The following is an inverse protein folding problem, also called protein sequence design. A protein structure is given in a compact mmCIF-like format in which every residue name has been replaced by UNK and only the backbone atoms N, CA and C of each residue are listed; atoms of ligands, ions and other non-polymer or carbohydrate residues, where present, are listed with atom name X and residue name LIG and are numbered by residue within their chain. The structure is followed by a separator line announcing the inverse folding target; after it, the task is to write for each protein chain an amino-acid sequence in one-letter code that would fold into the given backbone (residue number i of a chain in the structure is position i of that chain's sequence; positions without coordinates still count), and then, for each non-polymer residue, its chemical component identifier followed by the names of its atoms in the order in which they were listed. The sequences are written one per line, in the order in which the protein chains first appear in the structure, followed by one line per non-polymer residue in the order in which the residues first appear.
data_IF_250277407954
#
_entry.id   IF_250277407954
#
_cell.length_a   1.000
_cell.length_b   1.000
_cell.length_c   1.000
_cell.angle_alpha   90.00
_cell.angle_beta   90.00
_cell.angle_gamma   90.00
#
_symmetry.space_group_name_H-M   'P 1'
#
loop_
_entity.id
_entity.type
_entity.pdbx_description
1 polymer ?
#
# COMPACT_ATOMS: atom_id res chain seq x y z
N UNK A 1 -22.75 3.35 -51.58
CA UNK A 1 -21.80 3.63 -51.00
C UNK A 1 -21.43 3.11 -49.81
N UNK A 2 -20.80 2.00 -49.28
CA UNK A 2 -20.43 1.06 -48.58
C UNK A 2 -19.29 2.11 -47.27
N UNK A 3 -19.72 2.26 -46.77
CA UNK A 3 -19.39 2.46 -45.39
C UNK A 3 -18.94 1.45 -44.70
N UNK A 4 -17.20 0.98 -44.65
CA UNK A 4 -17.09 -0.22 -43.94
C UNK A 4 -16.56 0.43 -42.53
N UNK A 5 -17.43 -0.76 -41.83
CA UNK A 5 -16.94 -1.06 -40.09
C UNK A 5 -15.25 -1.20 -40.21
N UNK A 6 -14.68 -0.06 -39.83
CA UNK A 6 -13.10 0.21 -38.91
C UNK A 6 -13.83 -1.27 -38.19
N UNK A 7 -13.17 -2.46 -38.04
CA UNK A 7 -12.97 -3.09 -36.96
C UNK A 7 -11.74 -2.69 -36.54
N UNK A 8 -12.05 -2.49 -35.11
CA UNK A 8 -10.88 -2.21 -33.65
C UNK A 8 -10.59 -3.73 -34.11
N UNK A 9 -9.22 -3.59 -34.01
CA UNK A 9 -8.00 -4.86 -34.05
C UNK A 9 -7.64 -5.08 -32.40
N UNK A 10 -7.76 -6.06 -32.41
CA UNK A 10 -8.03 -6.56 -31.22
C UNK A 10 -6.48 -6.81 -30.40
N UNK A 11 -6.84 -5.67 -29.20
CA UNK A 11 -5.62 -5.40 -28.61
C UNK A 11 -4.40 -6.92 -27.83
N UNK A 12 -3.76 -7.22 -28.81
CA UNK A 12 -2.75 -7.84 -28.94
C UNK A 12 -2.23 -7.94 -27.60
N UNK A 13 -2.17 -7.05 -26.77
CA UNK A 13 -1.93 -6.70 -25.46
C UNK A 13 -2.45 -7.30 -24.09
N UNK A 14 -3.77 -7.44 -23.97
CA UNK A 14 -4.72 -8.04 -23.21
C UNK A 14 -4.98 -10.09 -23.13
N UNK A 15 -5.45 -9.98 -22.21
CA UNK A 15 -5.53 -11.74 -22.19
C UNK A 15 -4.24 -12.74 -21.70
N UNK A 16 -2.28 -12.03 -21.86
CA UNK A 16 -1.38 -12.70 -21.46
C UNK A 16 -1.73 -14.06 -20.42
N UNK A 17 -2.17 -13.22 -19.64
CA UNK A 17 -2.16 -14.26 -18.26
C UNK A 17 -3.35 -15.08 -17.99
N UNK A 18 -4.11 -15.23 -18.86
CA UNK A 18 -5.28 -15.88 -19.01
C UNK A 18 -5.48 -17.40 -18.38
N UNK A 19 -5.64 -17.61 -16.97
CA UNK A 19 -5.89 -19.02 -16.66
C UNK A 19 -4.77 -19.21 -15.65
N UNK A 20 -3.91 -18.38 -15.21
CA UNK A 20 -3.02 -17.91 -14.65
C UNK A 20 -3.09 -17.21 -13.25
N UNK A 21 -3.62 -17.87 -11.99
CA UNK A 21 -3.54 -17.44 -10.48
C UNK A 21 -2.76 -16.84 -9.70
N UNK A 22 -2.52 -15.71 -10.16
CA UNK A 22 -1.51 -14.90 -9.25
C UNK A 22 -1.69 -14.53 -7.83
N UNK A 23 -0.89 -15.13 -6.84
CA UNK A 23 -1.07 -14.71 -5.45
C UNK A 23 -0.25 -13.00 -5.31
N UNK A 24 -0.62 -12.33 -4.51
CA UNK A 24 -0.52 -11.04 -4.43
C UNK A 24 -0.65 -10.67 -3.04
N UNK A 25 0.65 -10.21 -2.29
CA UNK A 25 0.50 -9.57 -0.88
C UNK A 25 0.68 -8.20 -0.58
N UNK A 26 0.13 -7.51 -1.49
CA UNK A 26 -0.29 -6.03 -1.58
C UNK A 26 -1.70 -5.74 -0.38
N UNK A 27 -1.17 -4.66 0.10
CA UNK A 27 -1.99 -4.20 1.28
C UNK A 27 -2.38 -2.39 0.67
N UNK A 28 -1.37 -1.50 0.21
CA UNK A 28 -1.86 -0.35 0.22
C UNK A 28 -2.53 0.18 -1.28
N UNK A 29 -1.58 -0.98 -2.13
CA UNK A 29 -2.26 -0.54 -3.50
C UNK A 29 -2.82 -1.93 -4.39
N UNK A 30 -3.31 -2.57 -3.06
CA UNK A 30 -4.29 -3.99 -3.50
C UNK A 30 -4.73 -3.79 -4.79
N UNK A 31 -5.89 -3.18 -4.76
CA UNK A 31 -7.52 -2.61 -6.20
C UNK A 31 -6.60 -2.33 -6.99
N UNK A 32 -5.66 -1.61 -7.10
CA UNK A 32 -4.71 -1.20 -8.36
C UNK A 32 -3.97 -2.03 -8.89
N UNK A 33 -3.44 -3.15 -8.00
CA UNK A 33 -2.54 -3.72 -8.40
C UNK A 33 -3.42 -5.36 -9.26
N UNK A 34 -4.56 -5.79 -8.63
CA UNK A 34 -5.28 -6.46 -8.93
C UNK A 34 -6.10 -6.46 -10.14
N UNK A 35 -6.17 -5.03 -10.51
CA UNK A 35 -6.90 -4.05 -11.43
C UNK A 35 -5.52 -4.90 -12.63
N UNK A 36 -4.76 -4.31 -12.63
CA UNK A 36 -3.89 -4.45 -13.92
C UNK A 36 -3.83 -5.93 -14.09
N UNK A 37 -3.19 -6.67 -12.98
CA UNK A 37 -3.46 -8.13 -13.51
C UNK A 37 -4.54 -8.88 -14.29
N UNK A 38 -5.20 -8.28 -13.53
CA UNK A 38 -6.96 -8.67 -14.49
C UNK A 38 -7.27 -8.07 -15.70
N UNK A 39 -6.47 -6.98 -16.22
CA UNK A 39 -6.52 -6.33 -16.68
C UNK A 39 -5.51 -7.04 -17.90
N UNK A 40 -4.76 -8.15 -17.60
CA UNK A 40 -4.03 -9.07 -18.23
C UNK A 40 -4.67 -10.56 -18.01
N UNK A 41 -6.05 -10.77 -18.15
CA UNK A 41 -6.65 -12.22 -17.77
C UNK A 41 -6.43 -13.01 -16.86
N UNK A 42 -5.54 -12.50 -15.72
CA UNK A 42 -5.20 -12.84 -14.70
C UNK A 42 -6.34 -13.47 -13.59
N UNK A 43 -6.39 -14.22 -12.90
CA UNK A 43 -7.28 -14.74 -11.35
C UNK A 43 -6.31 -14.78 -10.47
N UNK A 44 -6.74 -13.51 -9.38
CA UNK A 44 -6.08 -13.04 -8.53
C UNK A 44 -6.47 -13.10 -7.17
N UNK A 45 -5.05 -14.01 -6.64
CA UNK A 45 -5.63 -13.84 -4.96
C UNK A 45 -5.22 -12.80 -4.19
N UNK A 46 -6.03 -12.41 -4.21
CA UNK A 46 -5.27 -11.13 -2.69
C UNK A 46 -4.96 -11.74 -1.16
N UNK A 47 -4.13 -11.22 -0.85
CA UNK A 47 -3.62 -12.03 0.78
C UNK A 47 -3.32 -10.29 1.44
N UNK A 48 -3.54 -9.18 1.52
CA UNK A 48 -3.42 -8.11 2.45
C UNK A 48 -2.63 -8.76 3.77
N UNK A 49 -0.95 -8.33 3.69
CA UNK A 49 -0.57 -8.33 4.98
C UNK A 49 -0.89 -8.17 6.32
N UNK A 50 -1.63 -6.88 6.09
CA UNK A 50 -2.47 -6.63 7.35
C UNK A 50 -3.96 -5.79 6.86
N UNK A 51 -4.49 -6.05 7.69
CA UNK A 51 -6.11 -5.35 7.71
C UNK A 51 -5.90 -4.41 8.50
N UNK A 52 -6.62 -2.81 8.08
CA UNK A 52 -6.71 -1.55 8.18
C UNK A 52 -8.32 -1.44 9.27
N UNK A 53 -7.68 -1.64 10.30
CA UNK A 53 -8.81 -1.61 11.35
C UNK A 53 -9.06 0.36 11.47
N UNK A 54 -10.46 0.93 11.97
CA UNK A 54 -10.52 2.32 12.48
C UNK A 54 -9.72 2.16 14.15
N UNK A 55 -9.32 3.36 14.49
CA UNK A 55 -8.92 3.06 15.99
C UNK A 55 -9.92 2.60 16.92
N UNK A 56 -9.32 1.53 17.62
CA UNK A 56 -10.37 0.88 19.03
C UNK A 56 -11.00 1.83 19.90
N UNK A 57 -10.19 3.20 20.51
CA UNK A 57 -10.71 3.80 20.41
C UNK A 57 -10.76 4.92 19.87
N UNK A 58 -12.15 5.75 19.38
CA UNK A 58 -12.28 6.74 18.99
C UNK A 58 -12.59 8.50 19.74
N UNK A 59 -12.44 8.44 20.94
CA UNK A 59 -12.88 9.51 21.94
C UNK A 59 -11.45 10.10 21.27
N UNK A 60 -10.20 10.03 21.65
CA UNK A 60 -8.83 10.74 20.93
C UNK A 60 -8.99 11.40 19.59
N UNK A 61 -9.68 10.80 19.02
CA UNK A 61 -9.60 11.25 17.41
C UNK A 61 -10.67 11.69 17.37
N UNK A 62 -12.11 11.94 18.10
CA UNK A 62 -13.00 13.14 17.91
C UNK A 62 -12.65 14.35 19.10
N UNK A 63 -12.07 14.09 19.63
CA UNK A 63 -11.19 15.24 20.59
C UNK A 63 -10.33 15.90 19.98
N UNK A 64 -9.40 15.34 19.04
CA UNK A 64 -8.71 15.98 18.06
C UNK A 64 -9.49 16.42 17.17
N UNK A 65 -10.38 16.43 16.12
CA UNK A 65 -11.15 16.69 15.27
C UNK A 65 -12.00 18.26 15.65
N UNK A 66 -12.45 18.20 17.16
CA UNK A 66 -13.32 19.09 17.64
C UNK A 66 -12.09 19.99 17.86
N UNK A 67 -11.35 19.93 18.30
CA UNK A 67 -10.19 21.06 19.00
C UNK A 67 -9.74 21.66 17.35
N UNK A 68 -9.29 20.89 16.48
CA UNK A 68 -8.70 21.19 15.07
C UNK A 68 -10.08 22.39 14.46
N UNK A 69 -11.32 22.20 14.77
CA UNK A 69 -12.12 22.56 14.06
C UNK A 69 -12.16 24.57 14.93
N UNK A 70 -12.28 24.04 16.53
CA UNK A 70 -12.73 25.01 17.36
C UNK A 70 -11.27 26.36 17.01
N UNK A 71 -10.01 25.66 16.74
CA UNK A 71 -8.36 26.04 16.70
C UNK A 71 -8.16 25.82 15.58
N UNK A 72 -7.81 25.30 14.13
CA UNK A 72 -7.04 24.66 13.49
C UNK A 72 -5.77 25.69 13.84
N UNK A 73 -4.88 24.05 13.27
CA UNK A 73 -3.46 24.16 13.34
C UNK A 73 -2.68 25.20 12.29
N UNK A 74 -1.81 25.81 12.47
CA UNK A 74 -1.06 26.27 11.33
C UNK A 74 -0.73 25.89 10.12
N UNK A 75 -0.40 24.36 10.66
CA UNK A 75 0.28 23.71 9.58
C UNK A 75 -0.50 22.00 9.74
N UNK A 76 -0.36 21.55 8.86
CA UNK A 76 -0.71 20.28 8.92
C UNK A 76 -0.25 19.09 8.00
N UNK A 77 0.46 18.52 8.54
CA UNK A 77 1.02 17.39 7.76
C UNK A 77 0.44 15.81 7.72
N UNK A 78 0.43 15.48 7.04
CA UNK A 78 -0.57 14.26 6.32
C UNK A 78 0.84 13.07 5.69
N UNK A 79 0.72 11.92 6.48
CA UNK A 79 1.63 10.82 6.42
C UNK A 79 0.88 9.90 5.68
N UNK A 80 -0.37 10.07 5.61
CA UNK A 80 -0.92 8.64 4.35
C UNK A 80 -2.50 9.11 4.62
N UNK A 81 -2.84 9.14 2.86
CA UNK A 81 -3.97 9.30 2.69
C UNK A 81 -5.32 8.14 3.19
N UNK A 82 -5.45 7.05 3.32
CA UNK A 82 -5.78 6.61 4.69
C UNK A 82 -6.08 7.10 5.51
N UNK A 83 -4.96 7.49 6.13
CA UNK A 83 -5.37 8.29 7.61
C UNK A 83 -6.20 9.52 7.52
N UNK A 84 -6.55 10.69 6.22
CA UNK A 84 -7.51 11.81 6.31
C UNK A 84 -8.06 10.94 5.65
N UNK A 85 -8.29 10.28 4.88
CA UNK A 85 -9.92 9.10 4.91
C UNK A 85 -10.92 8.83 6.19
N UNK A 86 -9.73 8.24 6.76
CA UNK A 86 -10.55 7.86 8.26
C UNK A 86 -10.66 9.08 9.36
N UNK A 87 -9.95 10.40 9.13
CA UNK A 87 -10.24 11.68 10.00
C UNK A 87 -11.79 11.96 9.44
N UNK A 88 -11.96 12.05 8.37
CA UNK A 88 -13.49 12.65 7.33
C UNK A 88 -14.59 11.50 7.46
N UNK A 89 -14.19 9.72 7.56
CA UNK A 89 -15.07 9.26 7.99
C UNK A 89 -15.73 9.54 9.77
N UNK A 90 -14.88 9.79 10.68
CA UNK A 90 -15.02 10.28 11.93
C UNK A 90 -15.74 11.59 11.90
N UNK A 91 -15.39 12.34 11.35
CA UNK A 91 -15.87 13.92 11.10
C UNK A 91 -17.18 13.61 10.88
N UNK A 92 -17.71 13.21 9.65
CA UNK A 92 -19.20 12.52 9.38
C UNK A 92 -20.05 11.78 9.90
N UNK A 93 -19.40 10.98 10.80
CA UNK A 93 -20.09 10.19 12.21
C UNK A 93 -20.45 10.80 12.75
N UNK A 94 -19.65 12.00 13.65
CA UNK A 94 -19.82 12.94 15.07
C UNK A 94 -20.53 13.81 14.26
N UNK A 95 -21.22 14.15 12.87
CA UNK A 95 -22.08 15.15 12.08
C UNK A 95 -21.18 16.65 12.28
N UNK A 96 -19.45 16.82 12.05
CA UNK A 96 -18.75 17.43 11.55
C UNK A 96 -17.97 17.86 10.50
N UNK A 97 -18.32 16.79 9.65
CA UNK A 97 -17.67 17.19 8.28
C UNK A 97 -17.35 18.14 7.65
N UNK A 98 -18.33 19.08 7.43
CA UNK A 98 -18.46 20.55 6.78
C UNK A 98 -17.30 21.55 7.18
N UNK A 99 -17.52 21.39 8.88
CA UNK A 99 -16.73 22.51 9.44
C UNK A 99 -15.37 21.92 9.91
N UNK A 100 -15.15 20.74 9.42
CA UNK A 100 -13.72 19.98 9.80
C UNK A 100 -13.12 20.08 8.48
N UNK A 101 -13.28 19.85 7.21
CA UNK A 101 -13.13 19.92 5.85
C UNK A 101 -13.08 21.90 5.83
N UNK A 102 -13.68 22.60 6.04
CA UNK A 102 -13.67 23.88 5.96
C UNK A 102 -12.02 24.59 7.24
N UNK A 103 -11.96 23.88 8.11
CA UNK A 103 -11.01 24.00 9.31
C UNK A 103 -9.56 23.69 8.54
N UNK A 104 -9.14 22.41 7.85
CA UNK A 104 -8.29 21.70 7.38
C UNK A 104 -8.19 22.77 6.09
N UNK A 105 -9.24 23.58 5.40
CA UNK A 105 -8.70 24.43 3.96
C UNK A 105 -7.84 25.47 4.89
N UNK A 106 -7.77 26.23 6.28
CA UNK A 106 -7.16 27.25 6.67
C UNK A 106 -5.41 27.41 6.94
N UNK A 107 -5.42 25.69 7.33
CA UNK A 107 -4.14 25.16 7.57
C UNK A 107 -3.29 25.23 6.62
N UNK A 108 -1.80 25.09 6.19
CA UNK A 108 -1.21 24.68 5.11
C UNK A 108 -0.88 23.13 5.77
N UNK A 109 -0.73 22.87 4.19
CA UNK A 109 -1.12 20.88 3.97
C UNK A 109 0.52 20.55 3.34
N UNK A 110 0.97 19.39 3.95
CA UNK A 110 2.21 19.29 3.80
C UNK A 110 1.78 17.75 3.78
N UNK A 111 2.13 17.21 2.63
CA UNK A 111 1.66 15.55 1.92
C UNK A 111 3.16 15.20 2.13
N UNK A 112 3.23 13.90 2.88
CA UNK A 112 4.62 12.69 2.43
C UNK A 112 4.43 12.12 1.02
N UNK A 113 3.91 12.53 0.01
CA UNK A 113 3.89 11.86 -0.95
C UNK A 113 2.61 11.92 -1.59
N UNK A 114 2.33 11.24 -3.15
CA UNK A 114 0.85 11.73 -3.92
C UNK A 114 -0.14 10.73 -3.53
N UNK A 115 -0.41 9.90 -2.16
CA UNK A 115 -1.59 8.94 -1.90
C UNK A 115 -2.37 10.48 -0.73
N UNK A 116 -1.51 11.11 0.22
CA UNK A 116 -2.11 11.99 0.79
C UNK A 116 -3.01 13.41 -0.03
N UNK A 117 -1.93 13.62 -0.92
CA UNK A 117 -2.35 14.81 -2.09
C UNK A 117 -3.67 14.27 -2.78
N UNK A 118 -3.74 13.33 -3.20
CA UNK A 118 -5.17 12.47 -3.54
C UNK A 118 -6.25 12.58 -2.83
N UNK A 119 -6.29 12.09 -1.60
CA UNK A 119 -6.92 12.06 -0.62
C UNK A 119 -7.76 13.93 -0.25
N UNK A 120 -6.64 14.69 -0.14
CA UNK A 120 -6.94 16.12 0.19
C UNK A 120 -8.47 16.52 -1.15
N UNK A 121 -7.57 16.31 -2.42
CA UNK A 121 -8.88 16.27 -3.63
C UNK A 121 -9.91 15.80 -3.83
N UNK A 122 -10.16 14.57 -3.17
CA UNK A 122 -11.35 13.93 -2.79
C UNK A 122 -12.24 14.55 -1.70
N UNK A 123 -11.94 15.44 -1.36
CA UNK A 123 -13.04 17.06 -0.60
C UNK A 123 -12.63 17.87 -1.26
N UNK A 124 -12.16 18.55 -2.29
CA UNK A 124 -11.78 19.93 -2.50
C UNK A 124 -10.35 20.92 -2.06
N UNK A 125 -9.49 19.87 -1.56
CA UNK A 125 -8.51 20.71 -1.37
C UNK A 125 -6.91 20.33 -1.68
N UNK A 126 -5.91 20.88 -1.89
CA UNK A 126 -4.75 20.28 -2.32
C UNK A 126 -3.41 20.41 -1.15
N UNK A 127 -2.92 20.02 -1.23
CA UNK A 127 -1.22 20.10 -0.37
C UNK A 127 -0.71 21.75 -0.92
N UNK A 128 -0.22 22.51 0.20
CA UNK A 128 0.82 23.45 -0.20
C UNK A 128 2.13 22.46 -0.94
N UNK A 129 2.47 21.64 -0.54
CA UNK A 129 3.58 20.70 -1.06
C UNK A 129 3.30 19.60 -0.69
N UNK A 130 4.29 18.58 -1.61
CA UNK A 130 4.21 16.94 -2.02
C UNK A 130 5.88 16.73 -1.57
N UNK A 131 6.17 16.00 -0.80
CA UNK A 131 7.81 15.56 -0.79
C UNK A 131 8.02 14.84 -1.52
N UNK A 132 9.77 15.32 -2.32
CA UNK A 132 10.07 14.24 -3.88
C UNK A 132 10.60 13.32 -3.14
N UNK A 133 10.75 12.94 -1.81
CA UNK A 133 10.93 11.78 -0.97
C UNK A 133 9.47 11.18 -0.26
N UNK A 134 9.20 10.14 -0.34
CA UNK A 134 8.01 9.76 0.47
C UNK A 134 8.30 9.08 1.41
N UNK A 135 9.31 9.53 2.74
CA UNK A 135 9.25 9.12 3.82
C UNK A 135 9.27 9.99 5.10
N UNK A 136 9.46 9.16 6.17
CA UNK A 136 9.53 10.42 7.61
C UNK A 136 10.20 11.27 7.25
N UNK A 137 11.43 11.20 6.84
CA UNK A 137 13.23 11.48 6.52
C UNK A 137 12.75 12.91 6.05
N UNK A 138 11.97 12.08 4.53
CA UNK A 138 11.42 13.16 3.53
C UNK A 138 10.65 14.15 3.92
N UNK A 139 9.65 13.91 4.83
CA UNK A 139 8.75 14.90 5.58
C UNK A 139 9.89 16.07 6.68
N UNK A 140 10.38 15.56 7.64
CA UNK A 140 12.09 15.82 7.88
C UNK A 140 12.49 17.03 7.25
N UNK A 141 12.74 16.42 6.67
CA UNK A 141 13.45 17.27 5.33
C UNK A 141 13.17 18.67 4.59
N UNK A 142 11.54 18.29 3.92
CA UNK A 142 10.92 19.76 3.82
C UNK A 142 10.74 20.21 5.03
N UNK A 143 10.05 20.21 6.06
CA UNK A 143 9.81 20.71 7.27
C UNK A 143 11.17 21.58 7.68
N UNK A 144 12.18 21.59 7.91
CA UNK A 144 13.62 22.37 8.27
C UNK A 144 13.69 23.32 7.27
N UNK A 145 13.14 23.42 5.76
CA UNK A 145 12.78 24.68 4.92
C UNK A 145 12.39 25.80 5.48
N UNK A 146 10.93 25.56 6.80
CA UNK A 146 9.99 26.00 7.06
C UNK A 146 10.39 26.83 8.53
N UNK A 147 10.08 27.88 8.83
CA UNK A 147 9.94 28.16 9.79
C UNK A 147 8.37 27.56 10.68
N UNK A 148 8.90 26.98 11.86
CA UNK A 148 7.84 26.27 11.91
C UNK A 148 7.60 27.25 13.99
N UNK A 149 8.75 27.94 14.41
CA UNK A 149 8.34 28.66 15.51
C UNK A 149 7.57 29.38 15.93
N UNK A 150 6.71 28.11 17.45
CA UNK A 150 4.90 29.45 17.34
C UNK A 150 4.39 28.59 16.83
N UNK A 151 4.36 28.28 15.82
CA UNK A 151 3.37 27.27 15.04
C UNK A 151 2.61 25.90 15.84
N UNK A 152 1.35 26.11 15.44
CA UNK A 152 1.16 24.51 16.10
C UNK A 152 0.90 23.52 14.65
N UNK A 153 1.74 22.63 14.59
CA UNK A 153 1.42 21.46 13.75
C UNK A 153 0.78 20.28 13.75
N UNK A 154 -0.52 19.88 13.23
CA UNK A 154 -1.40 18.71 13.38
C UNK A 154 -0.54 17.96 12.45
N UNK A 155 -0.12 16.42 13.24
CA UNK A 155 0.73 15.19 12.59
C UNK A 155 -0.17 13.96 12.65
N UNK A 156 -0.69 13.91 11.27
CA UNK A 156 -1.36 12.64 11.18
C UNK A 156 -0.85 11.59 10.95
N UNK A 157 -0.77 10.89 11.79
CA UNK A 157 0.36 9.57 12.19
C UNK A 157 -0.44 8.15 11.20
N UNK A 158 0.46 7.66 11.01
CA UNK A 158 -0.06 5.89 10.49
C UNK A 158 0.66 4.72 11.81
N UNK A 159 0.51 4.05 11.95
CA UNK A 159 1.00 3.05 12.89
C UNK A 159 2.06 2.51 12.64
N UNK A 160 3.36 3.06 13.44
CA UNK A 160 4.59 2.84 13.26
C UNK A 160 5.37 3.08 14.59
N UNK A 161 6.40 2.38 14.67
CA UNK A 161 7.12 2.70 15.62
C UNK A 161 7.78 3.69 16.29
N UNK A 162 7.99 4.55 15.24
CA UNK A 162 9.39 5.71 15.12
C UNK A 162 8.95 6.81 14.93
N UNK A 163 7.60 6.95 15.13
CA UNK A 163 7.09 8.52 14.85
C UNK A 163 7.78 9.63 16.02
N UNK A 164 8.25 9.39 17.16
CA UNK A 164 9.09 10.07 18.36
C UNK A 164 10.07 10.83 17.60
N UNK A 165 11.20 10.19 16.34
CA UNK A 165 12.03 10.91 15.34
C UNK A 165 11.81 12.46 14.67
N UNK A 166 10.01 11.97 14.24
CA UNK A 166 9.54 12.98 13.39
C UNK A 166 9.52 14.11 14.35
N UNK A 167 8.74 13.67 15.03
CA UNK A 167 7.81 14.81 16.49
C UNK A 167 8.78 15.37 16.96
N UNK A 168 9.81 14.81 17.19
CA UNK A 168 11.36 15.53 17.73
C UNK A 168 11.99 16.28 16.92
N UNK A 169 12.30 16.27 15.98
CA UNK A 169 12.39 17.13 14.56
C UNK A 169 11.74 18.33 14.75
N UNK A 170 10.33 18.38 14.70
CA UNK A 170 9.10 19.06 14.29
C UNK A 170 9.18 19.89 15.62
N UNK A 171 8.84 19.39 16.94
CA UNK A 171 9.39 20.24 18.25
C UNK A 171 10.94 20.97 18.48
N UNK A 172 11.86 20.47 17.67
CA UNK A 172 13.38 21.15 17.79
C UNK A 172 13.06 22.27 17.26
N UNK A 173 12.55 22.58 16.13
CA UNK A 173 12.00 23.35 15.32
C UNK A 173 11.25 25.10 16.14
N UNK A 174 10.55 24.85 17.48
CA UNK A 174 10.01 25.16 17.98
C UNK A 174 8.31 25.39 17.87
N UNK A 175 7.89 24.23 17.06
CA UNK A 175 6.65 23.95 16.81
C UNK A 175 5.68 23.46 18.55
N UNK A 176 4.46 23.47 18.47
CA UNK A 176 4.05 22.49 19.17
C UNK A 176 3.21 21.56 18.06
N UNK A 177 3.37 20.61 18.33
CA UNK A 177 2.84 18.89 17.80
C UNK A 177 1.36 18.86 18.54
N UNK A 178 0.49 18.68 17.41
CA UNK A 178 -0.66 17.74 17.51
C UNK A 178 -0.73 16.45 16.84
N UNK A 179 -0.24 15.17 17.51
CA UNK A 179 0.02 13.78 16.56
C UNK A 179 -1.56 13.31 16.61
N UNK A 180 -2.43 12.69 15.66
CA UNK A 180 -3.79 11.77 15.53
C UNK A 180 -3.30 10.49 14.68
N UNK A 181 -3.78 9.71 15.36
CA UNK A 181 -3.24 8.18 14.73
C UNK A 181 -4.68 7.76 14.51
N UNK A 182 -5.21 7.79 13.43
CA UNK A 182 -6.77 7.78 13.27
C UNK A 182 -7.10 5.79 13.22
N UNK A 183 -5.91 4.80 12.78
CA UNK A 183 -6.18 3.45 12.57
C UNK A 183 -5.63 2.93 13.10
N UNK A 184 -5.22 1.39 12.99
CA UNK A 184 -4.17 0.83 13.37
C UNK A 184 -4.08 -0.62 12.43
N UNK A 185 -3.07 -1.31 12.26
CA UNK A 185 -3.03 -2.43 11.57
C UNK A 185 -3.23 -3.55 12.20
N UNK A 186 -4.00 -4.46 11.85
CA UNK A 186 -4.53 -6.00 12.80
C UNK A 186 -3.72 -6.80 11.87
N UNK A 187 -2.24 -7.17 12.58
CA UNK A 187 -1.38 -8.46 11.75
C UNK A 187 -2.01 -9.55 12.09
N UNK A 188 -2.77 -9.33 13.36
CA UNK A 188 -3.60 -11.36 13.66
C UNK A 188 -4.20 -11.70 12.78
N UNK A 189 -5.55 -10.66 12.72
CA UNK A 189 -6.52 -10.97 11.68
C UNK A 189 -6.07 -11.53 10.04
N UNK A 190 -4.88 -10.76 9.92
CA UNK A 190 -3.99 -11.65 8.32
C UNK A 190 -3.91 -12.98 8.39
N UNK A 191 -3.46 -12.91 9.36
CA UNK A 191 -2.40 -14.35 10.25
C UNK A 191 -3.23 -15.70 9.30
N UNK A 192 -4.74 -15.87 9.59
CA UNK A 192 -4.97 -16.87 9.09
C UNK A 192 -5.32 -16.64 7.50
N UNK A 193 -5.30 -15.79 6.75
CA UNK A 193 -5.31 -15.57 5.36
C UNK A 193 -4.08 -16.14 4.54
N UNK A 194 -3.13 -15.51 5.32
CA UNK A 194 -1.48 -15.48 4.86
C UNK A 194 -1.48 -17.33 4.90
N UNK A 195 -1.85 -17.83 5.80
CA UNK A 195 -1.49 -19.49 6.29
C UNK A 195 -2.67 -19.97 5.07
N UNK A 196 -3.81 -19.84 4.72
CA UNK A 196 -4.48 -20.07 3.67
C UNK A 196 -3.84 -20.05 2.27
N UNK A 197 -3.13 -18.63 2.04
CA UNK A 197 -2.55 -18.49 0.70
C UNK A 197 -1.27 -19.79 0.75
N UNK A 198 -0.39 -19.66 2.08
CA UNK A 198 0.57 -21.09 1.57
C UNK A 198 0.07 -22.57 1.35
N UNK A 199 -1.09 -22.33 2.20
CA UNK A 199 -1.63 -24.03 1.49
C UNK A 199 -2.19 -23.85 -0.03
N UNK A 200 -2.26 -22.79 -0.23
CA UNK A 200 -2.98 -22.78 -1.76
C UNK A 200 -1.65 -22.81 -2.86
N UNK A 201 -0.62 -22.44 -2.02
CA UNK A 201 0.85 -22.48 -3.19
C UNK A 201 1.45 -23.86 -2.63
N UNK A 202 1.42 -24.62 -1.89
CA UNK A 202 1.44 -25.86 -1.52
C UNK A 202 0.65 -26.83 -1.84
N UNK A 203 -0.36 -26.46 -2.31
CA UNK A 203 -1.48 -27.55 -3.20
C UNK A 203 -1.57 -27.57 -4.57
N UNK A 204 -0.13 -26.41 -5.30
CA UNK A 204 -0.39 -26.16 -6.39
C UNK A 204 -1.12 -25.04 -6.90
N UNK A 205 -2.12 -24.64 -6.22
CA UNK A 205 -3.27 -23.88 -6.88
C UNK A 205 -2.65 -22.75 -7.44
N UNK A 206 -1.88 -21.83 -7.00
CA UNK A 206 -0.72 -20.77 -7.77
C UNK A 206 0.19 -20.71 -8.25
N UNK A 207 0.05 -20.19 -9.65
CA UNK A 207 0.80 -20.26 -10.45
C UNK A 207 1.96 -19.19 -10.48
N UNK A 208 1.83 -18.13 -10.15
CA UNK A 208 3.00 -17.45 -9.44
C UNK A 208 2.94 -16.44 -8.21
N UNK A 209 4.00 -16.17 -7.42
CA UNK A 209 3.28 -15.01 -6.34
C UNK A 209 3.89 -13.84 -6.67
N UNK A 210 3.57 -12.50 -6.72
CA UNK A 210 3.77 -11.31 -6.76
C UNK A 210 4.41 -10.37 -5.81
N UNK A 211 5.60 -10.08 -5.44
CA UNK A 211 6.46 -9.53 -4.24
C UNK A 211 6.49 -7.76 -4.53
N UNK A 212 5.77 -6.56 -4.10
CA UNK A 212 6.09 -5.55 -4.02
C UNK A 212 7.29 -4.54 -2.82
N UNK A 213 7.13 -5.26 -2.23
CA UNK A 213 7.99 -4.95 -1.24
C UNK A 213 9.18 -5.86 0.17
N UNK A 214 9.93 -5.52 0.43
CA UNK A 214 10.94 -6.73 1.83
C UNK A 214 10.00 -6.61 2.65
N UNK A 215 8.98 -5.91 3.18
CA UNK A 215 8.04 -6.30 3.88
C UNK A 215 7.28 -7.28 3.86
N UNK A 216 6.59 -7.21 2.78
CA UNK A 216 5.99 -8.82 2.53
C UNK A 216 6.49 -9.80 2.68
N UNK A 217 7.86 -9.94 1.88
CA UNK A 217 8.74 -11.35 2.20
C UNK A 217 8.90 -11.69 3.92
N UNK A 218 9.37 -10.51 4.38
CA UNK A 218 9.11 -10.45 6.23
C UNK A 218 8.41 -11.74 6.83
N UNK A 219 7.28 -10.43 6.78
CA UNK A 219 5.75 -11.24 6.80
C UNK A 219 5.17 -12.32 6.56
N UNK A 220 5.56 -12.81 5.24
CA UNK A 220 4.74 -14.18 4.86
C UNK A 220 5.87 -15.35 5.95
N UNK A 221 6.99 -15.19 5.88
CA UNK A 221 8.64 -16.18 7.03
C UNK A 221 7.77 -15.67 8.58
N UNK A 222 7.62 -14.59 8.76
CA UNK A 222 6.98 -13.98 10.69
C UNK A 222 5.55 -14.82 10.84
N UNK A 223 4.90 -14.70 9.74
CA UNK A 223 3.38 -16.16 9.76
C UNK A 223 3.90 -17.19 10.04
N UNK A 224 4.73 -17.70 8.87
CA UNK A 224 5.12 -19.38 8.77
C UNK A 224 5.83 -19.51 9.91
N UNK A 225 6.37 -18.98 10.41
CA UNK A 225 7.22 -19.46 11.96
C UNK A 225 6.15 -19.32 13.38
N UNK A 226 5.39 -18.31 13.27
CA UNK A 226 4.48 -18.07 14.40
C UNK A 226 3.24 -19.05 14.37
N UNK A 227 2.89 -19.73 12.83
CA UNK A 227 1.65 -20.80 12.92
C UNK A 227 2.70 -22.38 12.39
N UNK A 228 3.87 -22.07 12.72
CA UNK A 228 4.55 -23.62 12.34
C UNK A 228 4.49 -24.30 11.17
N UNK A 229 4.72 -23.38 10.01
CA UNK A 229 4.24 -24.04 8.72
C UNK A 229 5.80 -23.17 7.74
N UNK A 230 6.77 -23.38 8.36
CA UNK A 230 7.89 -22.78 7.46
C UNK A 230 8.36 -23.60 6.20
N UNK A 231 8.34 -25.12 6.42
CA UNK A 231 8.60 -26.39 5.50
C UNK A 231 7.72 -26.29 4.64
N UNK A 232 6.38 -25.99 4.60
CA UNK A 232 5.19 -26.18 3.48
C UNK A 232 5.18 -24.58 2.96
N UNK A 233 6.10 -23.94 3.26
CA UNK A 233 5.99 -22.39 2.99
C UNK A 233 7.55 -22.73 2.02
N UNK A 234 8.11 -23.07 2.76
CA UNK A 234 9.45 -23.04 1.66
C UNK A 234 9.38 -24.13 0.32
N UNK A 235 8.75 -25.15 0.73
CA UNK A 235 8.63 -26.24 -0.44
C UNK A 235 7.26 -25.64 -1.74
N UNK A 236 6.73 -25.32 -1.03
CA UNK A 236 5.13 -24.37 -1.73
C UNK A 236 6.52 -23.05 -2.71
N UNK A 237 7.30 -22.28 -1.89
CA UNK A 237 7.89 -21.40 -3.09
C UNK A 237 8.81 -21.94 -3.94
N UNK A 238 9.59 -23.22 -3.46
CA UNK A 238 10.27 -23.88 -4.49
C UNK A 238 9.85 -24.19 -5.66
N UNK A 239 8.78 -24.50 -5.89
CA UNK A 239 7.27 -24.98 -6.78
C UNK A 239 6.70 -23.72 -7.33
N UNK A 240 6.49 -22.53 -6.38
CA UNK A 240 5.88 -21.26 -7.71
C UNK A 240 6.86 -20.27 -7.63
N UNK A 241 6.71 -20.05 -8.84
CA UNK A 241 7.53 -18.96 -9.59
C UNK A 241 7.45 -17.71 -8.76
N UNK A 242 8.29 -16.68 -8.34
CA UNK A 242 8.71 -15.72 -7.93
C UNK A 242 9.14 -14.73 -8.16
N UNK A 243 7.86 -13.70 -8.28
CA UNK A 243 7.72 -12.24 -9.04
C UNK A 243 8.83 -11.48 -8.18
N UNK A 244 9.52 -10.28 -8.09
CA UNK A 244 10.12 -9.46 -7.51
C UNK A 244 10.10 -8.04 -8.06
N UNK A 245 9.51 -6.83 -7.40
CA UNK A 245 9.33 -5.46 -7.68
C UNK A 245 10.74 -5.08 -8.33
N UNK A 246 11.44 -5.33 -7.68
CA UNK A 246 12.94 -4.59 -7.30
C UNK A 246 14.12 -4.89 -6.83
N UNK A 247 15.35 -4.58 -7.11
CA UNK A 247 16.69 -5.54 -6.18
C UNK A 247 16.33 -6.09 -4.50
N UNK A 248 15.42 -4.39 -3.82
CA UNK A 248 15.05 -4.65 -2.72
C UNK A 248 14.22 -5.80 -2.22
N UNK A 249 14.11 -6.27 -3.17
CA UNK A 249 12.87 -7.42 -2.49
C UNK A 249 13.70 -8.76 -2.89
N UNK A 250 14.25 -8.84 -4.15
CA UNK A 250 14.98 -9.69 -4.54
C UNK A 250 16.36 -9.75 -3.26
N UNK A 251 16.99 -8.96 -3.14
CA UNK A 251 17.89 -9.30 -1.79
C UNK A 251 17.63 -9.70 -0.57
N UNK A 252 16.15 -8.67 -0.25
CA UNK A 252 14.86 -9.71 1.00
C UNK A 252 14.90 -11.17 0.80
N UNK A 253 14.37 -11.47 -0.78
CA UNK A 253 14.33 -12.95 -0.55
C UNK A 253 15.58 -13.89 -0.69
N UNK A 254 16.88 -13.21 -1.19
CA UNK A 254 18.15 -13.99 -0.94
C UNK A 254 18.70 -14.07 0.00
N UNK A 255 18.04 -13.26 1.67
CA UNK A 255 19.05 -13.53 2.58
C UNK A 255 18.31 -14.43 3.42
N UNK A 256 16.92 -14.79 3.08
CA UNK A 256 16.32 -15.93 3.40
C UNK A 256 16.01 -17.06 2.47
N UNK A 257 17.18 -17.60 1.80
CA UNK A 257 17.85 -18.59 0.75
C UNK A 257 16.27 -18.81 -0.52
N UNK A 258 15.82 -17.90 -0.09
CA UNK A 258 14.62 -17.65 -1.42
C UNK A 258 15.64 -17.19 -2.77
N UNK A 259 14.55 -17.88 -3.90
CA UNK A 259 15.31 -17.03 -5.07
C UNK A 259 14.21 -15.87 -5.85
N UNK A 260 14.86 -15.56 -6.58
CA UNK A 260 13.25 -14.69 -7.37
C UNK A 260 14.02 -15.21 -9.24
N UNK A 261 12.63 -15.32 -9.37
CA UNK A 261 12.13 -15.99 -11.04
C UNK A 261 12.46 -14.85 -11.97
N UNK A 262 11.69 -13.98 -11.43
CA UNK A 262 10.84 -12.83 -12.19
C UNK A 262 11.13 -11.56 -11.91
N UNK A 263 11.43 -10.70 -13.17
CA UNK A 263 12.13 -9.56 -12.59
C UNK A 263 11.85 -8.73 -13.60
N UNK A 264 11.44 -7.24 -13.28
CA UNK A 264 11.34 -6.18 -14.73
C UNK A 264 12.78 -5.86 -15.01
N UNK A 265 12.65 -5.61 -16.65
CA UNK A 265 13.84 -5.12 -17.20
C UNK A 265 14.13 -3.92 -17.18
N UNK A 266 15.02 -3.79 -17.75
CA UNK A 266 15.83 -1.62 -17.75
C UNK A 266 15.58 -0.76 -16.67
N UNK A 267 15.56 -1.71 -15.01
CA UNK A 267 15.85 -0.95 -13.90
C UNK A 267 14.17 -0.15 -13.54
N UNK A 268 13.02 -0.84 -14.16
CA UNK A 268 11.76 -0.18 -14.01
C UNK A 268 11.05 -0.87 -13.49
N UNK A 269 11.10 -0.23 -12.09
CA UNK A 269 10.70 -1.36 -10.74
C UNK A 269 9.36 -0.33 -10.16
N UNK A 270 8.20 -0.96 -11.08
CA UNK A 270 7.55 -0.16 -10.81
C UNK A 270 6.14 -1.46 -11.22
N UNK A 271 4.83 -1.67 -11.18
CA UNK A 271 3.91 -2.75 -10.94
C UNK A 271 3.61 -3.34 -12.58
N UNK A 272 3.44 -2.09 -13.61
CA UNK A 272 2.90 -2.54 -14.77
C UNK A 272 4.20 -2.99 -15.46
N UNK A 273 5.66 -2.70 -14.98
CA UNK A 273 7.02 -3.38 -15.57
C UNK A 273 6.59 -5.10 -15.38
N UNK A 274 6.60 -5.13 -13.54
CA UNK A 274 6.54 -6.25 -13.14
C UNK A 274 5.60 -7.19 -13.95
N UNK A 275 4.35 -6.60 -14.50
CA UNK A 275 3.04 -7.69 -15.04
C UNK A 275 3.52 -8.01 -16.14
N UNK A 276 4.24 -6.97 -16.74
CA UNK A 276 4.75 -7.41 -18.29
C UNK A 276 5.76 -8.11 -18.30
N UNK A 277 6.39 -8.57 -17.34
CA UNK A 277 7.99 -9.49 -17.03
C UNK A 277 6.75 -10.59 -16.90
N UNK A 278 6.06 -11.19 -15.71
CA UNK A 278 5.47 -12.10 -15.50
C UNK A 278 4.53 -12.60 -16.64
N UNK A 279 4.22 -11.83 -17.53
CA UNK A 279 3.27 -12.34 -18.83
C UNK A 279 4.19 -12.46 -19.92
N UNK A 280 5.28 -12.42 -19.56
CA UNK A 280 6.80 -12.39 -20.82
C UNK A 280 6.86 -13.82 -20.34
N UNK A 281 7.29 -14.66 -18.55
CA UNK A 281 7.67 -15.47 -18.35
C UNK A 281 6.70 -16.90 -18.06
N UNK A 282 5.70 -16.12 -17.57
CA UNK A 282 4.82 -17.24 -17.23
C UNK A 282 3.90 -17.86 -18.58
N UNK A 283 3.66 -17.29 -19.73
CA UNK A 283 2.95 -17.60 -20.99
C UNK A 283 3.96 -17.98 -21.61
N UNK A 284 4.77 -18.82 -21.42
CA UNK A 284 5.82 -19.67 -22.18
C UNK A 284 5.48 -21.25 -21.58
N UNK A 285 4.17 -21.24 -20.48
CA UNK A 285 3.84 -22.73 -20.38
C UNK A 285 2.84 -22.68 -20.08
N UNK A 286 2.05 -23.97 -19.74
CA UNK A 286 0.49 -23.79 -19.72
C UNK A 286 0.29 -23.70 -17.75
N UNK A 287 -0.82 -22.81 -17.58
CA UNK A 287 -1.67 -23.07 -16.03
C UNK A 287 -1.65 -23.82 -15.60
N UNK A 288 -1.36 -23.60 -14.10
CA UNK A 288 -1.05 -25.06 -13.84
C UNK A 288 -2.91 -25.35 -13.54
N UNK A 289 -3.77 -24.79 -13.47
CA UNK A 289 -5.20 -25.36 -13.66
C UNK A 289 -5.50 -26.28 -14.68
N UNK A 290 -5.15 -25.82 -15.37
CA UNK A 290 -5.49 -26.23 -16.97
C UNK A 290 -5.12 -27.99 -16.94
N UNK A 291 -4.22 -28.42 -16.31
CA UNK A 291 -3.48 -29.80 -15.92
C UNK A 291 -4.79 -30.45 -15.65
N UNK A 292 -5.42 -30.39 -14.67
CA UNK A 292 -6.97 -31.25 -13.90
C UNK A 292 -8.29 -31.10 -14.79
N UNK A 293 -8.22 -31.03 -15.94
CA UNK A 293 -9.52 -30.77 -16.64
C UNK A 293 -9.44 -31.84 -17.79
N UNK A 294 -8.14 -32.57 -18.19
CA UNK A 294 -8.01 -33.47 -19.52
C UNK A 294 -8.54 -35.38 -18.38
#
# INVERSE_FOLDING_TARGET
MNKQQAGALPNIMADRLTGYRILILETREEAQFSRLLAEQGADVLQCPMFTIHDAPDSAPIEAWIRRFIANPCDDLVLMTGEGLRRLIKVARRIEVERDFVAALGKAQKFARGPKPGRALREIGLEPQVTTEKPTSEGIAEMLSRIDLRGHRVGLQLYPDKNHGVLIGAITAQGAEVEPVLPYVYDAEAADANIVTAIDEMAQGRIDAIALTSSGQVRRLIEVAQKHHCEDRLREALARTPIASVGPVVSDELTSHGLRTDIYPANDAFFMKPLISAMATALGKSPPRGAAKLS
#
